data_IF_801225343583
#
_entry.id   IF_801225343583
#
_cell.length_a   1.000
_cell.length_b   1.000
_cell.length_c   1.000
_cell.angle_alpha   90.00
_cell.angle_beta   90.00
_cell.angle_gamma   90.00
#
_symmetry.space_group_name_H-M   'P 1'
#
loop_
_entity.id
_entity.type
_entity.pdbx_description
1 polymer ?
#
# COMPACT_ATOMS: atom_id res chain seq x y z
N UNK A 1 13.60 -0.05 10.03
CA UNK A 1 12.18 -0.76 9.70
C UNK A 1 10.94 0.57 9.96
N UNK A 2 10.46 0.75 9.04
CA UNK A 2 9.49 1.76 8.85
C UNK A 2 7.98 1.35 9.46
N UNK A 3 7.15 2.47 10.11
CA UNK A 3 5.72 1.64 10.27
C UNK A 3 5.33 0.90 9.38
N UNK A 4 5.62 1.25 8.00
CA UNK A 4 4.71 0.68 6.81
C UNK A 4 5.21 -0.97 6.78
N UNK A 5 6.52 -0.77 7.07
CA UNK A 5 7.06 -2.34 6.78
C UNK A 5 6.93 -3.00 8.50
N UNK A 6 6.65 -2.67 9.16
CA UNK A 6 5.63 -3.37 10.38
C UNK A 6 4.65 -3.51 10.13
N UNK A 7 3.96 -2.42 9.29
CA UNK A 7 2.71 -3.68 9.37
C UNK A 7 2.16 -4.22 7.93
N UNK A 8 2.93 -4.64 7.37
CA UNK A 8 3.40 -5.51 6.36
C UNK A 8 3.60 -6.72 6.95
N UNK A 9 4.18 -6.86 7.64
CA UNK A 9 4.45 -8.39 8.89
C UNK A 9 3.33 -8.79 9.60
N UNK A 10 2.60 -8.15 9.73
CA UNK A 10 0.85 -8.37 10.58
C UNK A 10 -0.22 -9.12 9.24
N UNK A 11 -0.36 -10.24 9.86
CA UNK A 11 -1.45 -10.97 9.11
C UNK A 11 -2.87 -9.90 8.99
N UNK A 12 -3.29 -10.27 7.81
CA UNK A 12 -4.69 -9.06 7.11
C UNK A 12 -5.99 -9.62 8.34
N UNK A 13 -5.90 -10.21 8.89
CA UNK A 13 -7.06 -10.31 9.89
C UNK A 13 -6.60 -9.70 11.47
N UNK A 14 -5.36 -9.72 11.62
CA UNK A 14 -4.57 -8.58 13.22
C UNK A 14 -5.00 -7.39 12.66
N UNK A 15 -4.33 -7.27 11.29
CA UNK A 15 -3.95 -5.76 11.05
C UNK A 15 -5.75 -4.84 10.99
N UNK A 16 -6.89 -5.72 10.29
CA UNK A 16 -8.00 -5.52 10.60
C UNK A 16 -8.64 -4.81 11.61
N UNK A 17 -8.05 -5.92 12.73
CA UNK A 17 -8.50 -5.82 14.07
C UNK A 17 -7.58 -4.52 14.68
N UNK A 18 -6.75 -4.24 14.71
CA UNK A 18 -5.54 -3.67 14.96
C UNK A 18 -5.99 -1.85 14.39
N UNK A 19 -6.26 -1.88 12.98
CA UNK A 19 -7.02 -1.02 12.55
C UNK A 19 -8.83 -0.54 13.22
N UNK A 20 -9.62 -1.25 13.38
CA UNK A 20 -10.76 -1.51 13.88
C UNK A 20 -10.51 -0.65 15.58
N UNK A 21 -9.73 -1.31 16.15
CA UNK A 21 -8.98 -0.46 17.53
C UNK A 21 -8.56 0.82 17.54
N UNK A 22 -8.52 1.38 16.45
CA UNK A 22 -7.48 2.72 16.18
C UNK A 22 -6.33 2.69 16.37
N UNK A 23 -5.67 1.52 16.39
CA UNK A 23 -4.04 1.47 16.57
C UNK A 23 -3.35 1.95 15.24
N UNK A 24 -4.07 1.26 14.36
CA UNK A 24 -3.47 1.42 12.51
C UNK A 24 -4.30 2.96 12.38
N UNK A 25 -3.44 3.72 11.67
CA UNK A 25 -4.47 4.54 11.22
C UNK A 25 -5.24 4.29 9.94
N UNK A 26 -6.36 4.51 9.59
CA UNK A 26 -6.91 3.81 8.55
C UNK A 26 -6.29 4.37 6.95
N UNK A 27 -5.97 5.29 7.32
CA UNK A 27 -4.72 6.03 6.23
C UNK A 27 -3.54 5.50 6.11
N UNK A 28 -2.91 4.80 6.97
CA UNK A 28 -1.94 3.76 6.50
C UNK A 28 -2.54 2.30 5.85
N UNK A 29 -3.27 1.70 6.32
CA UNK A 29 -4.06 0.45 5.83
C UNK A 29 -4.03 0.95 4.22
N UNK A 30 -4.53 2.31 4.23
CA UNK A 30 -4.94 1.83 2.31
C UNK A 30 -3.49 2.09 1.24
N UNK A 31 -2.32 2.82 2.49
CA UNK A 31 -1.07 3.18 1.73
C UNK A 31 -0.52 1.53 1.16
N UNK A 32 -0.54 0.34 2.38
CA UNK A 32 -0.60 -0.23 2.39
C UNK A 32 -1.34 -1.60 1.06
N UNK A 33 -2.28 -1.37 1.13
CA UNK A 33 -3.13 -2.09 0.32
C UNK A 33 -2.89 -1.66 -1.50
N UNK A 34 -2.21 -0.09 -1.12
CA UNK A 34 -1.70 0.64 -2.44
C UNK A 34 -0.67 -0.29 -3.11
N UNK A 35 -0.31 -0.33 -2.02
CA UNK A 35 1.27 -0.63 -1.88
C UNK A 35 1.71 -2.30 -2.32
N UNK A 36 0.96 -3.07 -1.61
CA UNK A 36 0.86 -4.71 -1.84
C UNK A 36 0.38 -4.91 -3.20
N UNK A 37 -0.86 -4.48 -3.62
CA UNK A 37 -1.38 -5.07 -5.17
C UNK A 37 -0.17 -3.90 -6.07
N UNK A 38 -0.03 -3.02 -5.87
CA UNK A 38 1.27 -2.73 -6.68
C UNK A 38 2.63 -3.66 -7.15
N UNK A 39 2.64 -3.72 -6.10
CA UNK A 39 3.98 -4.95 -6.21
C UNK A 39 3.24 -6.52 -6.33
N UNK A 40 2.78 -7.07 -6.38
CA UNK A 40 1.95 -8.19 -6.78
C UNK A 40 1.21 -7.97 -8.70
N UNK A 41 0.74 -6.83 -8.52
CA UNK A 41 1.15 -6.45 -10.49
C UNK A 41 2.41 -6.11 -11.03
N UNK A 42 3.38 -5.48 -10.59
CA UNK A 42 5.05 -5.46 -11.09
C UNK A 42 4.97 -7.40 -10.85
N UNK A 43 4.74 -7.81 -10.18
CA UNK A 43 5.67 -9.13 -10.08
C UNK A 43 4.57 -10.08 -11.22
N UNK A 44 3.54 -10.19 -11.61
CA UNK A 44 2.85 -10.52 -12.61
C UNK A 44 3.23 -9.91 -14.08
N UNK A 45 4.89 -8.94 -14.41
CA UNK A 45 5.25 -8.45 -15.35
C UNK A 45 4.55 -7.38 -15.86
N UNK A 46 3.57 -6.68 -15.11
CA UNK A 46 3.23 -5.50 -15.82
C UNK A 46 3.67 -4.43 -15.54
N UNK A 47 3.75 -3.35 -16.56
CA UNK A 47 4.69 -2.36 -16.79
C UNK A 47 4.67 -1.47 -14.92
N UNK A 48 5.25 -0.21 -14.93
CA UNK A 48 5.19 0.45 -13.28
C UNK A 48 4.29 1.08 -13.65
N UNK A 49 4.09 1.96 -14.87
CA UNK A 49 2.88 2.82 -15.20
C UNK A 49 1.65 2.81 -14.86
N UNK A 50 1.21 1.55 -15.83
CA UNK A 50 -0.15 0.74 -15.19
C UNK A 50 -0.30 0.39 -14.33
N UNK A 51 0.52 -0.36 -13.83
CA UNK A 51 0.66 -0.78 -12.26
C UNK A 51 0.10 0.27 -11.39
N UNK A 52 0.48 1.48 -11.33
CA UNK A 52 0.29 2.64 -10.73
C UNK A 52 -1.11 2.98 -10.86
N UNK A 53 -1.40 3.31 -12.58
CA UNK A 53 -2.69 3.87 -12.79
C UNK A 53 -3.92 2.33 -12.05
N UNK A 54 -3.47 1.28 -12.04
CA UNK A 54 -4.25 0.32 -11.66
C UNK A 54 -4.65 -0.19 -9.94
N UNK A 55 -3.81 0.32 -9.46
CA UNK A 55 -3.34 0.45 -8.15
C UNK A 55 -4.18 2.01 -7.59
N UNK A 56 -3.87 2.34 -8.31
CA UNK A 56 -4.73 4.08 -8.14
C UNK A 56 -6.08 3.93 -8.09
N UNK A 57 -6.77 3.40 -9.30
CA UNK A 57 -7.92 3.19 -9.48
C UNK A 57 -8.67 2.08 -8.88
N UNK A 58 -7.83 0.60 -8.46
CA UNK A 58 -8.25 -0.04 -7.58
C UNK A 58 -9.04 0.56 -5.56
N UNK A 59 -8.28 1.17 -5.49
CA UNK A 59 -8.28 1.92 -4.05
C UNK A 59 -8.67 3.76 -4.38
N UNK A 60 -9.35 4.04 -5.48
CA UNK A 60 -10.10 5.42 -5.64
C UNK A 60 -8.70 6.87 -5.15
N UNK A 61 -7.81 6.47 -5.45
CA UNK A 61 -7.05 7.18 -5.49
C UNK A 61 -6.21 7.56 -7.23
N UNK A 62 -5.74 9.03 -7.18
CA UNK A 62 -5.24 8.95 -8.65
C UNK A 62 -3.72 8.43 -8.87
N UNK A 63 -3.28 8.27 -10.14
CA UNK A 63 -2.41 7.57 -10.36
C UNK A 63 -0.38 8.41 -9.86
N UNK A 64 -0.58 9.96 -9.61
CA UNK A 64 0.30 10.67 -9.43
C UNK A 64 -0.38 10.50 -7.47
N UNK A 65 -1.02 10.21 -6.96
CA UNK A 65 -0.89 9.92 -5.14
C UNK A 65 -0.62 8.44 -5.05
N UNK A 66 -0.96 7.56 -6.24
CA UNK A 66 -0.32 6.12 -6.12
C UNK A 66 0.93 5.98 -6.04
N UNK A 67 1.65 6.74 -6.69
CA UNK A 67 3.17 7.15 -7.18
C UNK A 67 3.86 7.33 -5.51
N UNK A 68 3.26 8.48 -5.30
CA UNK A 68 3.66 9.53 -3.98
C UNK A 68 3.83 8.18 -3.18
N UNK A 69 2.49 7.44 -2.37
CA UNK A 69 2.55 6.22 -1.41
C UNK A 69 3.46 5.28 -2.17
N UNK A 70 3.77 4.49 -3.31
CA UNK A 70 4.63 3.62 -3.53
C UNK A 70 6.11 3.89 -3.25
N UNK A 71 5.85 5.15 -3.79
CA UNK A 71 7.68 5.84 -3.29
C UNK A 71 8.19 6.36 -2.10
N UNK A 72 6.83 6.61 -1.08
CA UNK A 72 7.11 6.78 0.33
C UNK A 72 7.33 4.99 1.12
N UNK A 73 6.78 4.34 0.71
CA UNK A 73 6.84 2.96 0.81
C UNK A 73 8.41 2.12 0.54
N UNK A 74 8.83 2.87 -0.54
CA UNK A 74 10.22 1.99 -1.10
C UNK A 74 11.79 2.99 -0.02
N UNK A 75 11.17 4.32 0.56
CA UNK A 75 11.82 5.23 0.80
C UNK A 75 12.71 4.76 2.04
N UNK A 76 14.00 4.52 2.68
CA UNK A 76 14.49 4.10 3.38
C UNK A 76 14.64 5.25 4.33
N UNK A 77 13.53 5.28 5.66
CA UNK A 77 14.20 6.73 6.45
C UNK A 77 14.70 6.30 7.25
#
# INVERSE_FOLDING_TARGET
MTCYELITTIDTEQRERMTRAGIIPEQWKRFVLIYELWTELVAKGMNKMDAYGQAGARYFTSEANARRIVARMQSPV
#
